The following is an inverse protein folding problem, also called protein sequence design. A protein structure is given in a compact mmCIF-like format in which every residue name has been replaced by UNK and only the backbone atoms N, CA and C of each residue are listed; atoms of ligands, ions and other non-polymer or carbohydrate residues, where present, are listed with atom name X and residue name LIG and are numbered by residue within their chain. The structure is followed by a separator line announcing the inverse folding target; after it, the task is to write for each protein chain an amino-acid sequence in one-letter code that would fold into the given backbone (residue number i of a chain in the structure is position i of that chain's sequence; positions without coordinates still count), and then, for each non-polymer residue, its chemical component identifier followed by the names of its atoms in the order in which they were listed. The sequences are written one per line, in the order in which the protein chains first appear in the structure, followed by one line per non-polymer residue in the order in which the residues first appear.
data_IF_327021982828
#
_entry.id   IF_327021982828
#
_cell.length_a   1.000
_cell.length_b   1.000
_cell.length_c   1.000
_cell.angle_alpha   90.00
_cell.angle_beta   90.00
_cell.angle_gamma   90.00
#
_symmetry.space_group_name_H-M   'P 1'
#
loop_
_entity.id
_entity.type
_entity.pdbx_description
1 polymer ?
#
# COMPACT_ATOMS: atom_id res chain seq x y z
N UNK A 1 -3.18 -36.65 21.49
CA UNK A 1 -2.69 -35.79 20.80
C UNK A 1 -2.72 -34.49 20.90
N UNK A 2 -1.90 -33.25 20.77
CA UNK A 2 -2.22 -32.35 20.81
C UNK A 2 -2.20 -31.58 19.76
N UNK A 3 -3.01 -30.31 20.57
CA UNK A 3 -3.69 -29.37 19.33
C UNK A 3 -4.34 -27.99 20.24
N UNK A 4 -4.66 -27.14 19.59
CA UNK A 4 -5.40 -26.17 19.13
C UNK A 4 -7.27 -26.07 19.46
N UNK A 5 -7.17 -26.76 17.91
CA UNK A 5 -8.72 -26.80 17.81
C UNK A 5 -8.94 -28.39 17.64
N UNK A 6 -10.26 -28.46 18.29
CA UNK A 6 -10.67 -29.97 18.26
C UNK A 6 -11.95 -29.68 17.52
N UNK A 7 -12.20 -30.68 17.01
CA UNK A 7 -13.57 -31.44 16.28
C UNK A 7 -14.40 -32.39 17.27
N UNK A 8 -15.89 -32.01 17.89
CA UNK A 8 -16.09 -33.52 18.59
C UNK A 8 -17.72 -34.13 17.67
N UNK A 9 -18.11 -35.11 17.35
CA UNK A 9 -19.33 -35.33 17.29
C UNK A 9 -19.38 -36.66 18.00
N UNK A 10 -20.68 -36.34 18.73
CA UNK A 10 -21.55 -37.15 19.76
C UNK A 10 -22.72 -37.13 19.61
N UNK A 11 -23.80 -38.44 19.46
CA UNK A 11 -24.96 -38.67 19.40
C UNK A 11 -25.18 -38.40 21.16
N UNK A 12 -26.50 -37.35 20.89
CA UNK A 12 -27.13 -37.29 22.04
C UNK A 12 -27.77 -38.37 23.31
N UNK A 13 -28.10 -39.68 22.60
CA UNK A 13 -28.48 -40.96 22.79
C UNK A 13 -28.00 -41.94 22.32
N UNK A 14 -27.83 -43.19 22.47
CA UNK A 14 -27.35 -44.49 22.15
C UNK A 14 -28.35 -44.87 21.28
N UNK A 15 -27.92 -44.74 20.00
CA UNK A 15 -28.96 -45.02 18.56
C UNK A 15 -30.05 -46.25 18.94
N UNK A 16 -29.44 -47.38 19.52
CA UNK A 16 -30.16 -48.65 19.53
C UNK A 16 -30.41 -48.54 21.24
N UNK A 17 -29.75 -48.32 21.71
CA UNK A 17 -29.94 -48.53 23.05
C UNK A 17 -30.69 -47.53 24.02
N UNK A 18 -30.86 -46.40 23.45
CA UNK A 18 -31.39 -45.08 24.34
C UNK A 18 -30.70 -44.55 24.98
N UNK A 19 -29.43 -45.13 25.34
CA UNK A 19 -29.13 -44.79 26.71
C UNK A 19 -28.68 -43.04 26.45
N UNK A 20 -28.46 -41.97 27.58
CA UNK A 20 -28.24 -40.69 27.24
C UNK A 20 -26.81 -40.75 26.96
N UNK A 21 -26.26 -40.32 26.38
CA UNK A 21 -24.60 -40.54 26.20
C UNK A 21 -24.13 -38.78 26.23
N UNK A 22 -24.30 -37.49 25.48
CA UNK A 22 -24.02 -36.34 25.89
C UNK A 22 -25.44 -35.49 25.85
N UNK A 23 -25.30 -34.54 27.23
CA UNK A 23 -26.37 -33.48 27.13
C UNK A 23 -25.87 -32.20 26.92
N UNK A 24 -26.83 -31.07 26.82
CA UNK A 24 -26.31 -30.09 26.05
C UNK A 24 -25.56 -29.28 27.26
N UNK A 25 -26.34 -29.81 28.69
CA UNK A 25 -25.74 -29.24 29.79
C UNK A 25 -24.01 -29.76 29.93
N UNK A 26 -24.22 -31.12 30.03
CA UNK A 26 -22.85 -31.22 30.13
C UNK A 26 -21.71 -30.41 28.96
N UNK A 27 -22.04 -30.29 27.79
CA UNK A 27 -21.80 -29.22 27.02
C UNK A 27 -21.03 -27.78 27.36
N UNK A 28 -22.34 -26.96 27.74
CA UNK A 28 -22.22 -26.05 28.40
C UNK A 28 -21.24 -25.96 29.57
N UNK A 29 -21.55 -26.79 30.46
CA UNK A 29 -20.08 -26.66 31.46
C UNK A 29 -18.78 -27.15 31.15
N UNK A 30 -18.50 -27.67 29.94
CA UNK A 30 -17.79 -28.05 29.45
C UNK A 30 -16.89 -27.51 28.94
N UNK A 31 -17.57 -25.94 28.11
CA UNK A 31 -17.28 -25.15 26.99
C UNK A 31 -16.79 -24.05 28.58
N UNK A 32 -17.44 -23.70 29.74
CA UNK A 32 -16.75 -23.00 30.73
C UNK A 32 -15.22 -22.55 30.97
N UNK A 33 -14.80 -23.88 30.95
CA UNK A 33 -12.83 -24.02 30.94
C UNK A 33 -12.29 -22.70 30.56
N UNK A 34 -11.79 -22.05 31.45
CA UNK A 34 -10.57 -20.74 31.14
C UNK A 34 -9.73 -20.80 29.90
N UNK A 35 -9.43 -22.00 29.88
CA UNK A 35 -8.27 -22.57 28.63
C UNK A 35 -9.09 -22.40 27.31
N UNK A 36 -10.51 -22.26 27.34
CA UNK A 36 -11.05 -22.44 25.60
C UNK A 36 -11.53 -20.50 25.26
N UNK A 37 -10.76 -20.72 24.14
CA UNK A 37 -10.62 -19.29 23.13
C UNK A 37 -12.16 -18.80 22.90
N UNK A 38 -12.48 -19.93 21.89
CA UNK A 38 -13.36 -19.94 20.87
C UNK A 38 -14.03 -20.98 21.04
N UNK A 39 -15.53 -21.35 20.34
CA UNK A 39 -16.12 -22.44 20.56
C UNK A 39 -18.04 -22.12 19.94
N UNK A 40 -17.84 -23.35 19.10
CA UNK A 40 -19.63 -23.48 18.63
C UNK A 40 -19.66 -24.37 18.47
N UNK A 41 -21.15 -24.35 19.03
CA UNK A 41 -21.75 -25.91 19.06
C UNK A 41 -23.38 -25.95 18.01
N UNK A 42 -23.58 -27.13 17.50
CA UNK A 42 -25.38 -26.95 17.07
C UNK A 42 -25.45 -28.99 17.26
N UNK A 43 -27.02 -28.84 17.78
CA UNK A 43 -27.42 -30.22 17.53
C UNK A 43 -27.75 -30.24 15.75
N UNK A 44 -27.42 -31.33 15.65
CA UNK A 44 -28.28 -32.00 13.94
C UNK A 44 -29.26 -32.88 14.63
N UNK A 45 -30.39 -32.84 13.95
CA UNK A 45 -31.36 -33.24 14.29
C UNK A 45 -32.14 -33.80 12.79
N UNK A 46 -31.74 -33.06 11.97
CA UNK A 46 -32.63 -33.28 10.80
C UNK A 46 -31.30 -34.12 9.64
N UNK A 47 -30.50 -33.95 9.32
CA UNK A 47 -29.77 -34.50 8.40
C UNK A 47 -29.93 -36.27 8.16
N UNK A 48 -30.35 -36.57 7.36
CA UNK A 48 -30.67 -37.90 6.58
C UNK A 48 -29.78 -38.55 6.08
N UNK A 49 -29.52 -39.97 5.66
CA UNK A 49 -28.68 -40.52 5.59
C UNK A 49 -28.81 -40.69 4.39
N UNK A 50 -27.24 -40.50 3.53
CA UNK A 50 -26.74 -40.16 2.02
C UNK A 50 -26.74 -41.13 1.11
N UNK A 51 -26.86 -41.00 0.10
CA UNK A 51 -26.06 -42.37 -0.68
C UNK A 51 -24.66 -42.24 -1.09
N UNK A 52 -24.33 -41.77 -0.85
CA UNK A 52 -22.24 -41.57 -0.24
C UNK A 52 -22.07 -42.32 0.78
N UNK A 53 -22.79 -42.46 1.86
CA UNK A 53 -22.74 -43.07 3.54
C UNK A 53 -23.42 -44.42 3.25
N UNK A 54 -24.37 -44.99 2.49
CA UNK A 54 -24.83 -45.95 2.09
C UNK A 54 -23.38 -46.81 1.43
N UNK A 55 -23.00 -46.30 0.63
CA UNK A 55 -21.98 -46.82 -0.52
C UNK A 55 -20.87 -47.38 0.14
N UNK A 56 -20.69 -46.14 1.14
CA UNK A 56 -18.98 -45.87 2.41
C UNK A 56 -19.35 -47.14 2.93
N UNK A 57 -20.34 -47.24 3.85
CA UNK A 57 -21.00 -48.17 4.69
C UNK A 57 -20.95 -49.39 4.45
N UNK A 58 -21.41 -49.71 3.24
CA UNK A 58 -21.52 -51.54 2.13
C UNK A 58 -19.43 -51.80 2.33
N UNK A 59 -18.89 -51.03 1.48
CA UNK A 59 -17.73 -50.88 1.57
C UNK A 59 -16.29 -51.36 2.44
N UNK A 60 -16.61 -50.60 3.95
CA UNK A 60 -16.15 -50.60 4.89
C UNK A 60 -16.44 -51.96 5.69
N UNK A 61 -18.07 -52.55 5.37
CA UNK A 61 -18.45 -53.32 6.14
C UNK A 61 -18.49 -54.39 5.03
N UNK A 62 -18.13 -54.77 3.92
CA UNK A 62 -17.51 -56.58 3.23
C UNK A 62 -18.86 -56.57 2.60
N UNK A 63 -19.64 -55.31 2.04
CA UNK A 63 -20.69 -55.59 1.08
C UNK A 63 -22.11 -55.89 1.81
N UNK A 64 -21.82 -55.76 3.52
CA UNK A 64 -23.23 -55.79 4.55
C UNK A 64 -23.98 -54.35 4.25
N UNK A 65 -25.62 -54.59 4.27
CA UNK A 65 -26.34 -53.42 3.90
C UNK A 65 -26.68 -52.97 5.42
N UNK A 66 -26.69 -51.51 5.63
CA UNK A 66 -26.97 -51.01 6.87
C UNK A 66 -28.13 -51.18 7.38
N UNK A 67 -28.57 -50.81 8.64
CA UNK A 67 -30.26 -51.30 8.71
C UNK A 67 -30.86 -49.99 8.81
N UNK A 68 -30.20 -48.90 7.91
CA UNK A 68 -31.00 -47.70 7.81
C UNK A 68 -31.00 -47.68 6.25
N UNK A 69 -31.81 -47.10 5.42
CA UNK A 69 -31.58 -46.07 3.92
C UNK A 69 -31.62 -45.44 3.89
N UNK A 70 -31.06 -44.73 2.65
CA UNK A 70 -30.92 -43.46 2.05
C UNK A 70 -31.86 -42.40 2.29
N UNK A 71 -32.39 -41.34 2.79
CA UNK A 71 -33.31 -40.49 3.26
C UNK A 71 -33.76 -40.82 4.98
N UNK A 72 -33.76 -41.85 5.37
CA UNK A 72 -33.64 -42.56 6.79
C UNK A 72 -33.03 -41.14 7.46
N UNK A 73 -33.25 -40.43 8.81
CA UNK A 73 -33.48 -39.30 9.57
C UNK A 73 -32.60 -40.08 10.66
N UNK A 74 -31.18 -38.96 10.74
CA UNK A 74 -30.25 -40.00 11.73
C UNK A 74 -30.55 -39.96 13.15
N UNK A 75 -29.90 -40.42 13.90
CA UNK A 75 -30.21 -40.15 15.43
C UNK A 75 -29.78 -38.74 15.56
N UNK A 76 -30.52 -37.41 16.65
CA UNK A 76 -30.00 -36.55 16.94
C UNK A 76 -28.64 -36.35 17.74
N UNK A 77 -27.42 -35.45 16.79
CA UNK A 77 -26.12 -36.06 17.61
C UNK A 77 -25.44 -34.32 17.81
N UNK A 78 -24.87 -33.91 18.43
CA UNK A 78 -24.30 -32.38 18.80
C UNK A 78 -22.39 -32.58 17.67
N UNK A 79 -22.55 -31.59 17.12
CA UNK A 79 -21.49 -31.37 16.57
C UNK A 79 -20.74 -29.95 17.99
N UNK A 80 -19.51 -30.24 18.27
CA UNK A 80 -18.91 -29.07 18.77
C UNK A 80 -17.56 -28.88 18.67
N UNK A 81 -16.98 -27.76 18.39
CA UNK A 81 -15.93 -27.08 17.94
C UNK A 81 -15.22 -26.47 18.80
N UNK A 82 -13.85 -26.53 19.29
CA UNK A 82 -13.15 -25.76 20.30
C UNK A 82 -12.06 -25.35 19.88
N UNK A 83 -11.69 -24.06 20.14
CA UNK A 83 -10.52 -23.46 19.79
C UNK A 83 -9.42 -23.23 21.29
N UNK A 84 -8.92 -23.60 21.57
CA UNK A 84 -7.78 -22.77 23.07
C UNK A 84 -6.86 -22.21 22.74
N UNK A 85 -6.75 -20.71 23.33
CA UNK A 85 -5.54 -20.52 23.79
C UNK A 85 -4.56 -21.03 23.64
N UNK A 86 -3.97 -21.98 24.36
CA UNK A 86 -3.17 -22.52 23.84
C UNK A 86 -3.32 -24.34 23.56
N UNK A 87 -1.95 -24.73 23.19
CA UNK A 87 -2.43 -26.21 23.11
C UNK A 87 -2.83 -27.13 24.64
N UNK A 88 -3.98 -27.72 23.57
CA UNK A 88 -4.46 -28.66 24.57
C UNK A 88 -4.52 -30.33 24.13
N UNK A 89 -4.85 -31.53 24.66
CA UNK A 89 -4.57 -32.85 24.13
C UNK A 89 -6.29 -33.57 24.38
N UNK A 90 -6.39 -34.39 23.31
CA UNK A 90 -7.80 -35.13 23.13
C UNK A 90 -8.21 -35.40 24.46
N UNK A 91 -7.38 -36.27 24.85
CA UNK A 91 -7.79 -37.15 26.47
C UNK A 91 -8.47 -35.99 27.42
N UNK A 92 -7.84 -34.73 27.64
CA UNK A 92 -8.60 -34.20 28.40
C UNK A 92 -9.57 -33.00 28.09
N UNK A 93 -9.99 -32.94 26.08
CA UNK A 93 -11.17 -32.65 26.15
C UNK A 93 -12.29 -33.96 26.17
N UNK A 94 -12.07 -34.95 25.83
CA UNK A 94 -12.95 -35.94 26.02
C UNK A 94 -13.15 -36.51 27.29
N UNK A 95 -12.38 -36.04 28.87
CA UNK A 95 -12.67 -36.10 30.20
C UNK A 95 -13.67 -35.03 30.33
N UNK A 96 -13.38 -34.24 29.78
CA UNK A 96 -14.07 -33.02 30.33
C UNK A 96 -16.15 -33.35 29.93
N UNK A 97 -15.86 -33.62 28.45
CA UNK A 97 -17.19 -34.00 27.75
C UNK A 97 -17.66 -35.37 28.40
N UNK A 98 -17.12 -35.79 29.26
CA UNK A 98 -17.47 -37.31 29.67
C UNK A 98 -17.80 -38.37 28.43
N UNK A 99 -16.90 -38.11 27.37
CA UNK A 99 -16.80 -39.10 26.20
C UNK A 99 -15.52 -39.95 26.16
N UNK A 100 -15.25 -40.88 25.10
CA UNK A 100 -14.23 -41.32 24.85
C UNK A 100 -13.38 -40.46 24.22
N UNK A 101 -11.83 -40.76 23.76
CA UNK A 101 -11.15 -39.71 23.09
C UNK A 101 -11.23 -40.08 21.63
N UNK A 102 -11.67 -41.22 21.10
CA UNK A 102 -12.27 -41.61 19.61
C UNK A 102 -13.17 -40.61 19.16
N UNK A 103 -13.89 -40.16 19.76
CA UNK A 103 -14.65 -38.87 19.27
C UNK A 103 -14.45 -37.86 19.26
N UNK A 104 -13.08 -37.35 19.59
CA UNK A 104 -12.12 -36.37 19.45
C UNK A 104 -11.33 -36.22 19.04
N UNK A 105 -11.66 -35.24 17.41
CA UNK A 105 -10.73 -35.20 16.37
C UNK A 105 -9.89 -33.72 16.42
N UNK A 106 -8.59 -33.67 15.78
CA UNK A 106 -8.04 -32.98 15.61
C UNK A 106 -8.36 -32.62 14.19
N UNK A 107 -8.78 -31.48 13.79
CA UNK A 107 -8.44 -31.23 12.20
C UNK A 107 -7.60 -31.45 11.47
N UNK A 108 -7.31 -31.81 9.75
CA UNK A 108 -6.37 -32.14 9.72
C UNK A 108 -5.66 -30.97 8.81
N UNK A 109 -4.42 -30.50 9.06
CA UNK A 109 -3.64 -29.32 8.51
C UNK A 109 -3.85 -28.64 10.01
N UNK A 110 -2.60 -27.48 9.95
CA UNK A 110 -2.19 -26.48 10.46
C UNK A 110 -2.54 -25.10 10.43
N UNK A 111 -4.04 -24.51 10.76
CA UNK A 111 -3.79 -23.20 10.46
C UNK A 111 -5.11 -22.77 10.80
N UNK A 112 -5.28 -21.47 11.03
CA UNK A 112 -6.25 -20.73 11.51
C UNK A 112 -7.50 -20.67 11.19
N UNK A 113 -7.48 -20.86 9.48
CA UNK A 113 -8.71 -21.06 8.55
C UNK A 113 -9.40 -22.24 8.95
N UNK A 114 -9.21 -23.60 9.74
CA UNK A 114 -9.57 -24.27 10.10
C UNK A 114 -10.75 -24.43 10.80
N UNK A 115 -10.37 -23.83 12.00
CA UNK A 115 -11.73 -23.50 13.03
C UNK A 115 -12.83 -22.94 12.04
N UNK A 116 -12.80 -21.80 11.60
CA UNK A 116 -13.65 -21.18 10.73
C UNK A 116 -14.46 -22.81 9.69
N UNK A 117 -13.67 -23.32 8.95
CA UNK A 117 -14.21 -24.63 8.48
C UNK A 117 -14.93 -24.98 8.94
N UNK A 118 -14.62 -26.13 10.44
CA UNK A 118 -15.32 -26.69 11.40
C UNK A 118 -16.74 -25.93 11.60
N UNK A 119 -16.70 -24.53 11.49
CA UNK A 119 -18.09 -23.49 12.25
C UNK A 119 -18.75 -23.34 10.87
N UNK A 120 -18.29 -23.13 9.98
CA UNK A 120 -19.00 -22.88 8.39
C UNK A 120 -19.41 -24.61 8.55
N UNK A 121 -19.48 -25.52 8.74
CA UNK A 121 -20.02 -26.91 8.81
C UNK A 121 -20.92 -27.12 9.62
N UNK A 122 -21.24 -26.70 10.86
CA UNK A 122 -22.53 -26.50 11.90
C UNK A 122 -23.54 -26.08 11.36
N UNK A 123 -24.02 -25.05 10.09
CA UNK A 123 -25.15 -24.84 9.38
C UNK A 123 -25.16 -25.91 8.23
N UNK A 124 -23.94 -26.20 7.47
CA UNK A 124 -23.90 -26.90 6.52
C UNK A 124 -24.47 -26.14 5.12
N UNK A 125 -23.80 -24.91 5.45
CA UNK A 125 -24.62 -24.13 3.97
C UNK A 125 -23.61 -24.20 2.78
N UNK A 126 -22.29 -24.33 3.01
CA UNK A 126 -21.36 -24.28 1.89
C UNK A 126 -22.58 -25.53 0.67
N UNK A 127 -21.59 -24.77 -0.53
CA UNK A 127 -22.03 -25.37 -1.46
C UNK A 127 -21.66 -27.06 -1.58
N UNK A 128 -20.55 -27.37 -1.14
CA UNK A 128 -20.62 -28.79 -0.62
C UNK A 128 -21.17 -29.89 0.29
N UNK A 129 -21.46 -29.11 1.01
CA UNK A 129 -22.48 -29.68 1.84
C UNK A 129 -23.82 -29.88 1.61
N UNK A 130 -24.15 -28.58 0.88
CA UNK A 130 -25.79 -28.46 -0.27
C UNK A 130 -25.75 -29.87 -1.23
N UNK A 131 -24.88 -29.76 -2.17
CA UNK A 131 -24.52 -30.63 -3.29
C UNK A 131 -24.18 -32.27 -2.65
N UNK A 132 -24.39 -32.05 -1.30
CA UNK A 132 -24.23 -34.02 -0.72
C UNK A 132 -25.58 -33.84 0.01
N UNK A 133 -26.70 -33.14 -0.17
CA UNK A 133 -28.06 -33.26 -0.07
C UNK A 133 -28.57 -32.79 1.86
N UNK A 134 -27.02 -32.84 2.70
CA UNK A 134 -27.65 -32.11 3.79
C UNK A 134 -27.70 -30.93 4.06
N UNK A 135 -28.74 -31.25 5.19
CA UNK A 135 -30.00 -29.93 5.85
C UNK A 135 -28.87 -28.99 6.25
N UNK A 136 -29.70 -27.84 5.53
CA UNK A 136 -29.20 -26.54 6.05
C UNK A 136 -30.12 -26.05 7.39
N UNK A 137 -29.06 -26.03 8.09
CA UNK A 137 -30.06 -25.49 9.59
C UNK A 137 -29.43 -23.80 9.52
N UNK A 138 -30.26 -23.53 10.34
CA UNK A 138 -30.69 -22.27 11.04
C UNK A 138 -29.08 -21.86 11.47
N UNK A 139 -29.10 -20.08 11.30
CA UNK A 139 -28.03 -19.53 12.24
C UNK A 139 -28.34 -19.54 14.17
N UNK A 140 -29.54 -19.20 14.25
CA UNK A 140 -30.29 -19.57 15.20
C UNK A 140 -30.00 -20.81 16.33
N UNK A 141 -29.44 -21.91 15.63
CA UNK A 141 -29.54 -23.05 16.27
C UNK A 141 -27.90 -23.44 16.94
N UNK A 142 -26.95 -22.14 16.19
CA UNK A 142 -25.54 -21.97 16.87
C UNK A 142 -25.16 -21.65 18.04
N UNK A 143 -25.12 -22.31 18.61
CA UNK A 143 -24.47 -21.83 20.19
C UNK A 143 -23.09 -21.41 19.83
N UNK A 144 -22.56 -19.97 20.39
CA UNK A 144 -21.28 -19.58 20.04
C UNK A 144 -20.66 -18.84 21.12
N UNK A 145 -19.45 -18.49 21.82
CA UNK A 145 -18.67 -17.21 22.34
C UNK A 145 -18.64 -16.24 21.53
N UNK A 146 -18.70 -16.22 20.29
CA UNK A 146 -18.29 -15.12 19.61
C UNK A 146 -19.07 -14.85 18.09
N UNK A 147 -18.91 -14.32 17.54
CA UNK A 147 -20.00 -13.49 16.40
C UNK A 147 -19.51 -14.34 15.19
N UNK A 148 -19.67 -15.51 14.90
CA UNK A 148 -19.53 -16.52 13.86
C UNK A 148 -19.85 -16.16 12.77
N UNK A 149 -21.30 -15.29 12.46
CA UNK A 149 -21.54 -14.91 10.99
C UNK A 149 -20.36 -13.98 10.61
N UNK A 150 -20.51 -13.14 11.73
CA UNK A 150 -19.05 -11.87 11.32
C UNK A 150 -17.95 -12.50 11.03
N UNK A 151 -17.52 -13.45 11.14
CA UNK A 151 -16.03 -13.71 11.04
C UNK A 151 -16.38 -14.63 9.78
N UNK A 152 -17.40 -15.51 9.57
CA UNK A 152 -17.81 -16.53 8.13
C UNK A 152 -18.08 -15.26 7.39
N UNK A 153 -18.31 -14.02 7.42
CA UNK A 153 -18.62 -12.82 6.20
C UNK A 153 -17.40 -12.64 6.17
N UNK A 154 -16.30 -11.90 6.96
CA UNK A 154 -15.13 -11.70 6.38
C UNK A 154 -13.98 -12.10 6.27
N UNK A 155 -14.41 -13.69 6.26
CA UNK A 155 -13.45 -14.63 5.72
C UNK A 155 -14.03 -14.78 4.09
N UNK A 156 -14.87 -14.45 4.11
CA UNK A 156 -15.90 -14.33 2.16
C UNK A 156 -15.30 -13.49 1.79
N UNK A 157 -15.25 -12.25 2.04
CA UNK A 157 -14.76 -10.74 1.74
C UNK A 157 -13.30 -11.18 1.57
N UNK A 158 -12.76 -11.65 2.24
CA UNK A 158 -11.26 -11.43 2.09
C UNK A 158 -10.68 -12.81 0.83
N UNK A 159 -11.57 -14.26 0.78
CA UNK A 159 -11.22 -14.93 -0.31
C UNK A 159 -11.67 -13.84 -1.42
N UNK A 160 -12.61 -12.87 -1.44
CA UNK A 160 -12.83 -12.47 -2.69
C UNK A 160 -11.76 -11.60 -3.09
N UNK A 161 -11.24 -10.71 -2.47
CA UNK A 161 -10.72 -9.86 -2.52
C UNK A 161 -9.02 -9.91 -2.89
N UNK A 162 -8.28 -11.39 -1.93
CA UNK A 162 -7.10 -11.33 -1.89
C UNK A 162 -7.48 -13.23 -2.60
N UNK A 163 -7.90 -13.65 -2.94
CA UNK A 163 -8.40 -14.94 -4.19
C UNK A 163 -8.04 -16.11 -3.13
N UNK A 164 -7.56 -16.03 -1.95
CA UNK A 164 -7.65 -16.34 -0.68
C UNK A 164 -7.67 -16.14 0.72
N UNK A 165 -7.80 -16.98 1.95
CA UNK A 165 -8.28 -16.37 3.35
C UNK A 165 -6.75 -16.10 4.10
N UNK A 166 -6.88 -14.96 4.07
CA UNK A 166 -5.10 -14.28 4.19
C UNK A 166 -5.44 -14.44 5.61
N UNK A 167 -4.29 -14.62 6.69
CA UNK A 167 -4.03 -14.36 8.05
C UNK A 167 -4.36 -12.64 8.69
N UNK A 168 -4.39 -11.84 9.16
CA UNK A 168 -4.21 -10.52 9.49
C UNK A 168 -3.19 -9.98 9.15
N UNK A 169 -1.95 -10.87 9.53
CA UNK A 169 -0.63 -10.84 9.24
C UNK A 169 -0.29 -10.42 7.66
N UNK A 170 -0.64 -11.36 6.97
CA UNK A 170 -0.30 -11.81 5.67
C UNK A 170 -1.20 -10.64 4.43
N UNK A 171 -2.39 -10.51 5.25
CA UNK A 171 -3.72 -9.36 4.77
C UNK A 171 -2.71 -8.28 4.57
N UNK A 172 -1.74 -7.28 6.10
CA UNK A 172 -1.00 -6.27 5.84
C UNK A 172 0.42 -6.41 5.21
N UNK A 173 0.68 -7.26 4.62
CA UNK A 173 1.92 -7.34 4.09
C UNK A 173 1.45 -7.62 2.65
N UNK A 174 0.41 -7.93 2.15
CA UNK A 174 -0.35 -7.78 1.00
C UNK A 174 -0.69 -6.37 0.23
N UNK A 175 -1.41 -5.83 1.19
CA UNK A 175 -1.97 -5.06 0.85
C UNK A 175 -0.65 -3.82 0.89
N UNK A 176 0.31 -3.62 1.85
CA UNK A 176 1.52 -3.16 1.54
C UNK A 176 2.74 -3.67 0.18
N UNK A 177 2.12 -4.47 -0.15
CA UNK A 177 3.06 -4.54 -1.52
C UNK A 177 2.80 -4.47 -2.84
N UNK A 178 1.22 -4.73 -2.54
CA UNK A 178 0.26 -4.58 -4.12
C UNK A 178 -0.80 -3.74 -3.85
N UNK A 179 -0.85 -2.79 -2.78
CA UNK A 179 -2.15 -2.04 -2.63
C UNK A 179 -1.83 -0.61 -2.62
N UNK A 180 -0.02 -0.78 -2.26
CA UNK A 180 0.66 0.58 -1.82
C UNK A 180 0.46 1.07 -0.23
N UNK A 181 -0.07 0.23 0.69
CA UNK A 181 -0.54 0.80 1.66
C UNK A 181 1.13 1.37 2.80
N UNK A 182 1.12 2.34 3.30
CA UNK A 182 1.93 2.39 3.54
C UNK A 182 2.17 2.87 5.41
N UNK A 183 3.21 2.71 5.66
CA UNK A 183 3.94 1.86 7.01
C UNK A 183 2.99 2.96 8.23
N UNK A 184 2.61 4.03 7.96
CA UNK A 184 2.15 4.70 8.49
C UNK A 184 0.48 4.32 8.97
N UNK A 185 -0.04 3.93 7.88
CA UNK A 185 -1.46 3.31 7.83
C UNK A 185 -1.20 2.14 8.44
N UNK A 186 -0.37 0.86 8.31
CA UNK A 186 -0.20 -0.22 8.99
C UNK A 186 -0.18 0.11 10.64
N UNK A 187 0.39 0.81 11.03
CA UNK A 187 0.58 1.63 12.42
C UNK A 187 -0.54 2.29 13.07
N UNK A 188 -1.38 3.03 12.09
CA UNK A 188 -2.57 3.23 12.65
C UNK A 188 -3.83 1.80 12.90
N UNK A 189 -4.08 1.32 11.74
CA UNK A 189 -4.57 -0.05 11.70
C UNK A 189 -4.47 -0.93 12.81
N UNK A 190 -2.91 -1.85 12.53
CA UNK A 190 -2.95 -2.24 14.12
C UNK A 190 -1.56 -2.15 14.35
N UNK A 191 -1.07 -1.29 15.50
CA UNK A 191 0.12 -1.03 15.85
C UNK A 191 0.64 -2.31 16.51
N UNK A 192 0.21 -3.02 17.06
CA UNK A 192 1.21 -4.65 17.70
C UNK A 192 1.19 -5.50 16.19
N UNK A 193 0.64 -5.45 15.43
CA UNK A 193 0.28 -6.57 13.92
C UNK A 193 2.05 -6.27 13.14
N UNK A 194 2.26 -4.16 13.10
CA UNK A 194 3.61 -3.51 12.60
C UNK A 194 4.51 -3.83 13.66
N UNK A 195 4.51 -3.57 14.74
CA UNK A 195 5.67 -4.04 15.61
C UNK A 195 5.79 -5.86 15.20
N UNK A 196 5.02 -6.93 15.36
CA UNK A 196 5.61 -7.79 15.26
C UNK A 196 6.10 -8.28 14.09
N UNK A 197 5.85 -7.32 12.65
CA UNK A 197 6.48 -7.51 11.41
C UNK A 197 7.15 -6.65 10.99
N UNK A 198 7.31 -5.58 11.62
CA UNK A 198 8.07 -3.97 11.19
C UNK A 198 9.38 -4.34 10.38
N UNK A 199 9.78 -5.22 9.92
CA UNK A 199 11.38 -5.60 9.32
C UNK A 199 11.15 -5.74 8.22
N UNK A 200 9.89 -7.09 8.06
CA UNK A 200 9.19 -7.57 6.90
C UNK A 200 8.54 -6.02 6.29
N UNK A 201 7.57 -5.79 6.91
CA UNK A 201 6.68 -4.66 6.41
C UNK A 201 7.80 -3.72 5.24
N UNK A 202 8.49 -3.08 6.40
CA UNK A 202 9.70 -1.86 5.79
C UNK A 202 10.90 -2.73 4.12
N UNK A 203 11.12 -4.04 4.46
CA UNK A 203 11.43 -4.34 3.08
C UNK A 203 10.69 -4.52 1.68
N UNK A 204 9.23 -4.84 2.58
CA UNK A 204 7.62 -5.21 1.50
C UNK A 204 7.91 -4.00 0.88
N UNK A 205 7.61 -2.61 1.40
CA UNK A 205 7.49 -1.46 1.17
C UNK A 205 8.38 -0.75 0.70
N UNK A 206 9.89 -0.99 0.72
CA UNK A 206 10.59 -0.91 -0.25
C UNK A 206 10.49 -1.80 -1.44
N UNK A 207 10.08 -2.88 -1.81
CA UNK A 207 10.14 -3.57 -2.69
C UNK A 207 8.61 -2.73 -3.49
N UNK A 208 7.43 -2.26 -3.10
CA UNK A 208 6.75 -1.62 -3.82
C UNK A 208 6.98 -0.20 -4.05
N UNK A 209 7.53 0.35 -3.30
CA UNK A 209 8.55 1.58 -4.36
C UNK A 209 9.37 1.36 -5.28
N UNK A 210 9.92 0.24 -5.28
CA UNK A 210 11.19 0.05 -6.26
C UNK A 210 10.37 -0.23 -7.52
N UNK A 211 9.02 -0.81 -7.20
CA UNK A 211 8.17 -0.90 -8.66
C UNK A 211 6.90 -0.13 -9.47
N UNK A 212 7.24 0.81 -8.28
CA UNK A 212 6.37 2.41 -8.72
C UNK A 212 6.90 2.71 -10.33
N UNK A 213 6.04 3.09 -11.14
CA UNK A 213 6.64 3.62 -12.26
C UNK A 213 7.21 4.97 -12.41
N UNK A 214 8.49 5.57 -12.91
CA UNK A 214 8.83 7.04 -12.75
C UNK A 214 7.48 7.84 -13.20
N UNK A 215 6.99 8.94 -12.09
CA UNK A 215 5.92 9.91 -12.92
C UNK A 215 6.62 10.48 -14.46
N UNK A 216 5.29 10.91 -15.12
CA UNK A 216 5.54 11.43 -17.03
C UNK A 216 6.41 12.22 -16.30
N UNK A 217 6.39 13.61 -15.79
CA UNK A 217 6.82 14.75 -15.59
C UNK A 217 7.00 15.30 -14.12
N UNK A 218 8.38 15.65 -13.71
CA UNK A 218 9.10 15.94 -12.79
C UNK A 218 8.86 17.70 -12.91
N UNK A 219 8.47 18.50 -11.76
CA UNK A 219 8.96 19.85 -11.62
C UNK A 219 9.62 19.99 -10.19
N UNK A 220 10.95 20.74 -10.69
CA UNK A 220 11.51 21.07 -9.63
C UNK A 220 11.71 22.45 -9.60
N UNK A 221 11.66 23.10 -8.09
CA UNK A 221 11.37 24.05 -7.43
C UNK A 221 12.88 24.59 -6.67
N UNK A 222 13.17 26.01 -7.21
CA UNK A 222 14.43 26.56 -6.23
C UNK A 222 13.64 27.46 -5.46
N UNK A 223 13.78 28.10 -3.93
CA UNK A 223 13.57 28.83 -3.33
C UNK A 223 14.58 29.36 -2.76
N UNK A 224 14.55 30.59 -2.74
CA UNK A 224 15.91 31.29 -2.10
C UNK A 224 15.35 32.61 -1.32
N UNK A 225 16.77 33.42 -0.78
CA UNK A 225 16.13 34.61 0.33
C UNK A 225 17.31 34.59 1.64
N UNK A 226 16.91 35.41 2.06
CA UNK A 226 18.09 35.46 3.23
C UNK A 226 17.55 34.60 4.45
N UNK A 227 18.44 34.67 5.31
CA UNK A 227 18.54 34.00 6.51
C UNK A 227 17.38 34.35 7.35
N UNK A 228 16.32 33.56 7.43
CA UNK A 228 15.01 33.70 8.49
C UNK A 228 13.59 34.35 7.21
N UNK A 229 13.63 34.48 6.32
CA UNK A 229 12.79 34.75 5.59
C UNK A 229 11.41 32.96 5.23
N UNK A 230 11.64 32.29 5.77
CA UNK A 230 10.84 31.05 5.70
C UNK A 230 10.37 30.61 4.52
N UNK A 231 12.37 30.14 3.93
CA UNK A 231 12.30 29.31 2.96
C UNK A 231 11.31 27.46 3.03
N UNK A 232 12.18 27.32 4.04
CA UNK A 232 11.16 26.10 4.84
C UNK A 232 9.96 25.72 4.95
N UNK A 233 9.24 27.07 5.40
CA UNK A 233 8.01 27.50 4.91
C UNK A 233 7.23 27.14 3.83
N UNK A 234 7.69 28.09 2.74
CA UNK A 234 7.57 27.89 1.47
C UNK A 234 7.49 26.91 0.85
N UNK A 235 8.51 26.41 1.01
CA UNK A 235 8.70 24.28 0.12
C UNK A 235 7.54 23.76 1.26
N UNK A 236 6.82 23.51 2.28
CA UNK A 236 5.85 23.10 2.88
C UNK A 236 4.69 23.50 2.46
N UNK A 237 4.77 25.06 2.51
CA UNK A 237 3.12 25.06 1.76
C UNK A 237 3.05 25.04 0.12
N UNK A 238 4.10 25.09 -0.18
CA UNK A 238 3.92 24.56 -1.68
C UNK A 238 3.45 23.22 -1.63
N UNK A 239 4.12 22.51 -1.17
CA UNK A 239 3.65 21.15 -0.98
C UNK A 239 2.58 20.20 -0.53
N UNK A 240 1.86 20.95 0.57
CA UNK A 240 0.66 20.64 0.76
C UNK A 240 -0.08 21.43 0.14
N UNK A 241 0.64 22.35 -0.46
CA UNK A 241 -1.09 23.05 -1.50
C UNK A 241 -1.22 22.22 -2.83
N UNK A 242 0.07 21.66 -3.21
CA UNK A 242 0.02 20.83 -4.54
C UNK A 242 -0.79 19.31 -4.05
N UNK A 243 -0.62 19.09 -3.35
CA UNK A 243 -0.84 18.13 -2.52
C UNK A 243 -2.23 17.54 -1.36
N UNK A 244 -3.07 18.50 -1.33
CA UNK A 244 -4.01 19.10 -0.69
C UNK A 244 -5.15 17.63 -0.15
N UNK A 245 -5.11 16.91 -0.96
CA UNK A 245 -5.88 15.51 -0.88
C UNK A 245 -5.36 14.32 0.32
N UNK A 246 -4.21 14.92 0.56
CA UNK A 246 -3.28 13.80 1.76
C UNK A 246 -3.37 14.92 2.96
N UNK A 247 -3.89 14.25 4.48
CA UNK A 247 -4.57 14.86 5.82
C UNK A 247 -3.13 15.43 6.40
N UNK A 248 -1.90 14.13 6.12
CA UNK A 248 -0.61 14.37 6.90
C UNK A 248 0.29 14.71 5.99
N UNK A 249 0.92 15.69 6.78
CA UNK A 249 2.56 16.00 5.95
C UNK A 249 3.55 14.93 5.77
N UNK A 250 3.57 13.92 6.79
CA UNK A 250 4.55 12.49 6.26
C UNK A 250 3.89 11.71 4.86
N UNK A 251 2.72 11.96 4.54
CA UNK A 251 2.47 11.07 3.21
C UNK A 251 2.47 12.02 2.05
N UNK A 252 2.57 13.44 2.31
CA UNK A 252 3.05 14.55 1.42
C UNK A 252 4.43 14.55 0.46
N UNK A 253 5.53 14.71 1.61
CA UNK A 253 6.91 15.26 1.13
C UNK A 253 7.64 14.32 2.25
N UNK A 254 9.02 14.28 1.84
CA UNK A 254 9.90 14.06 2.72
C UNK A 254 11.20 14.77 2.37
N UNK A 255 11.51 15.30 4.03
CA UNK A 255 13.04 16.03 3.62
C UNK A 255 13.61 14.65 3.79
N UNK A 256 14.71 15.67 2.83
CA UNK A 256 15.87 14.83 2.91
C UNK A 256 17.09 14.13 4.15
N UNK A 257 17.65 13.16 4.40
CA UNK A 257 18.95 13.25 4.94
C UNK A 257 20.23 13.81 4.90
N UNK A 258 20.70 13.62 5.69
CA UNK A 258 22.42 14.33 5.77
C UNK A 258 23.51 13.30 5.18
N UNK A 259 24.45 13.94 4.74
CA UNK A 259 25.89 12.44 4.33
C UNK A 259 24.98 10.79 3.46
N UNK A 260 25.59 10.15 4.16
CA UNK A 260 25.17 8.66 3.38
C UNK A 260 23.76 7.81 3.55
N UNK A 261 23.40 8.81 3.71
CA UNK A 261 21.59 8.62 3.85
C UNK A 261 20.51 9.34 3.41
N UNK A 262 20.99 9.95 2.38
CA UNK A 262 19.76 10.63 1.70
C UNK A 262 18.24 10.97 1.75
N UNK A 263 18.49 8.90 1.39
CA UNK A 263 16.71 8.72 0.89
C UNK A 263 16.12 7.79 1.71
N UNK A 264 17.16 7.77 3.13
CA UNK A 264 16.80 6.82 4.46
C UNK A 264 15.40 7.14 4.69
N UNK A 265 14.31 6.35 4.78
CA UNK A 265 13.23 6.79 5.04
C UNK A 265 12.12 7.00 4.32
N UNK A 266 12.72 7.59 2.90
CA UNK A 266 11.69 8.04 1.65
C UNK A 266 11.01 6.95 1.72
N UNK A 267 9.49 6.92 1.53
CA UNK A 267 8.34 6.14 1.55
C UNK A 267 7.55 6.22 0.12
N UNK A 268 7.92 7.05 -0.68
CA UNK A 268 7.41 6.79 -1.86
C UNK A 268 6.09 8.18 -1.80
N UNK A 269 6.90 9.28 -1.01
CA UNK A 269 5.99 10.44 -0.84
C UNK A 269 6.53 11.72 -2.47
N UNK A 270 5.30 12.39 -2.87
CA UNK A 270 4.87 12.62 -4.01
C UNK A 270 5.93 13.79 -4.08
N UNK A 271 6.25 14.71 -2.64
CA UNK A 271 7.31 15.31 -2.80
C UNK A 271 8.71 15.14 -1.87
N UNK A 272 10.08 15.65 -2.55
CA UNK A 272 11.00 15.57 -2.49
C UNK A 272 11.38 17.00 -2.00
N UNK A 273 11.85 17.69 -0.44
CA UNK A 273 12.38 18.68 0.40
C UNK A 273 13.60 18.58 0.66
N UNK A 274 14.19 19.31 -0.18
CA UNK A 274 15.94 19.56 -0.23
C UNK A 274 16.22 20.95 0.74
N UNK A 275 16.33 20.74 2.42
CA UNK A 275 16.33 21.77 3.11
C UNK A 275 18.05 21.86 3.06
N UNK A 276 18.21 23.88 2.60
CA UNK A 276 19.95 24.32 2.68
C UNK A 276 20.71 24.17 2.02
N UNK A 277 20.21 23.30 0.69
CA UNK A 277 21.12 22.79 0.33
C UNK A 277 21.60 23.72 -1.28
N UNK A 278 23.17 24.03 -0.91
CA UNK A 278 23.80 24.64 -1.64
C UNK A 278 24.23 24.01 -2.93
N UNK A 279 25.06 24.60 -4.12
CA UNK A 279 24.90 23.42 -5.69
C UNK A 279 25.94 22.48 -5.14
N UNK A 280 27.17 22.98 -5.01
CA UNK A 280 28.37 22.18 -4.09
C UNK A 280 27.90 20.59 -3.63
N UNK A 281 26.91 21.21 -2.37
CA UNK A 281 26.19 20.07 -1.57
C UNK A 281 25.46 18.97 -2.12
N UNK A 282 25.01 19.51 -2.91
CA UNK A 282 23.76 18.85 -4.26
C UNK A 282 24.71 17.95 -4.98
N UNK A 283 25.90 18.62 -5.21
CA UNK A 283 26.51 17.50 -6.49
C UNK A 283 27.12 16.61 -5.35
N UNK A 284 28.06 16.71 -4.04
CA UNK A 284 28.79 16.26 -3.42
C UNK A 284 27.76 14.92 -2.92
N UNK A 285 26.42 15.43 -2.09
CA UNK A 285 25.76 14.04 -2.10
C UNK A 285 24.82 13.45 -2.96
N UNK A 286 24.87 14.37 -4.06
CA UNK A 286 24.45 13.13 -5.04
C UNK A 286 25.70 12.58 -6.06
N UNK A 287 26.90 12.22 -5.19
CA UNK A 287 27.94 11.67 -6.17
C UNK A 287 28.28 12.22 -7.41
N UNK A 288 27.92 13.68 -7.59
CA UNK A 288 28.57 13.87 -9.00
C UNK A 288 27.32 14.54 -9.66
N UNK A 289 27.75 15.45 -10.51
CA UNK A 289 26.45 16.16 -11.97
C UNK A 289 26.31 15.61 -12.26
N UNK A 290 26.30 14.29 -12.85
CA UNK A 290 25.59 13.36 -13.79
C UNK A 290 24.16 13.24 -12.74
N UNK A 291 24.07 12.66 -12.02
CA UNK A 291 23.15 11.95 -10.89
C UNK A 291 22.38 13.26 -10.63
N UNK A 292 23.07 14.48 -9.82
CA UNK A 292 22.16 15.79 -10.07
C UNK A 292 21.27 15.79 -11.63
N UNK A 293 21.79 15.74 -12.39
CA UNK A 293 20.84 15.92 -13.43
C UNK A 293 19.59 14.65 -14.06
N UNK A 294 20.33 13.64 -13.40
CA UNK A 294 18.97 12.43 -13.38
C UNK A 294 18.29 12.44 -12.12
N UNK A 295 18.40 13.26 -11.06
CA UNK A 295 17.04 13.04 -9.59
C UNK A 295 17.00 14.43 -10.23
N UNK A 296 16.97 15.86 -10.96
CA UNK A 296 16.30 16.68 -11.47
C UNK A 296 15.50 16.90 -12.62
N UNK A 297 15.96 15.45 -13.08
CA UNK A 297 15.63 15.06 -14.97
C UNK A 297 13.77 15.69 -14.79
N UNK A 298 12.93 16.14 -15.81
CA UNK A 298 11.56 16.37 -15.91
C UNK A 298 11.11 15.92 -16.77
N UNK A 299 11.28 14.61 -17.57
CA UNK A 299 11.17 14.07 -17.80
C UNK A 299 11.59 12.42 -17.31
N UNK A 300 11.69 11.79 -15.95
CA UNK A 300 12.62 11.42 -15.31
C UNK A 300 12.44 9.25 -15.94
N UNK A 301 13.37 8.99 -15.94
CA UNK A 301 13.04 7.29 -16.42
C UNK A 301 13.17 6.49 -14.89
N UNK A 302 13.03 5.63 -14.72
CA UNK A 302 13.04 4.60 -13.83
C UNK A 302 14.62 4.61 -13.23
N UNK A 303 15.36 5.37 -11.69
CA UNK A 303 16.50 5.35 -11.85
C UNK A 303 16.16 4.98 -10.36
N UNK A 304 17.47 4.03 -9.64
CA UNK A 304 17.53 3.96 -8.20
C UNK A 304 18.54 4.50 -7.54
N UNK A 305 18.23 4.82 -6.44
CA UNK A 305 19.50 5.81 -5.85
C UNK A 305 19.62 5.17 -4.51
N UNK A 306 20.85 5.12 -4.14
CA UNK A 306 21.49 4.10 -2.93
C UNK A 306 21.09 4.34 -1.87
N UNK A 307 20.98 3.54 -1.00
CA UNK A 307 20.26 3.73 0.78
C UNK A 307 21.69 2.69 1.24
N UNK A 308 21.44 2.51 2.63
CA UNK A 308 21.56 1.91 3.57
C UNK A 308 21.13 0.22 3.38
N UNK A 309 22.11 -0.51 2.99
CA UNK A 309 21.51 -2.56 2.57
C UNK A 309 20.75 -2.23 1.58
N UNK A 310 20.28 -1.31 0.39
CA UNK A 310 19.60 -1.40 -0.45
C UNK A 310 19.59 -0.27 -1.63
N UNK A 311 18.61 -0.21 -2.46
CA UNK A 311 18.37 0.82 -3.44
C UNK A 311 16.75 1.00 -3.45
N UNK A 312 16.18 2.54 -4.03
CA UNK A 312 14.96 3.07 -3.91
C UNK A 312 14.60 3.52 -4.82
N UNK A 313 13.90 3.62 -5.72
CA UNK A 313 13.37 4.40 -6.72
C UNK A 313 12.95 5.73 -6.46
N UNK A 314 12.62 7.21 -7.14
CA UNK A 314 12.50 7.92 -6.68
C UNK A 314 11.35 8.52 -7.57
N UNK A 315 9.93 7.92 -6.82
CA UNK A 315 8.76 8.17 -7.63
C UNK A 315 8.27 9.66 -7.79
N UNK A 316 8.71 10.50 -6.76
CA UNK A 316 8.12 12.09 -6.37
C UNK A 316 8.08 12.75 -7.66
N UNK A 317 7.10 13.10 -8.16
CA UNK A 317 6.67 14.09 -8.75
C UNK A 317 7.57 15.93 -9.21
N UNK A 318 7.51 15.79 -7.48
CA UNK A 318 8.24 17.63 -7.01
C UNK A 318 9.60 17.42 -6.40
N UNK A 319 10.72 18.17 -6.69
CA UNK A 319 11.80 18.60 -5.36
C UNK A 319 11.34 20.03 -5.18
N UNK A 320 11.72 20.57 -4.23
CA UNK A 320 12.00 21.70 -3.82
C UNK A 320 13.09 21.44 -2.95
N UNK A 321 14.00 22.75 -3.59
CA UNK A 321 15.14 22.85 -3.14
C UNK A 321 15.53 24.43 -3.10
N UNK A 322 15.88 24.50 -1.54
CA UNK A 322 15.86 25.72 -0.73
C UNK A 322 17.26 26.21 -0.24
N UNK A 323 17.74 27.05 -0.81
CA UNK A 323 18.93 27.72 0.09
C UNK A 323 18.97 29.37 0.46
N UNK A 324 20.18 29.96 1.07
CA UNK A 324 20.69 30.93 0.95
C UNK A 324 21.50 31.75 -0.14
N UNK A 325 21.72 30.82 -1.05
CA UNK A 325 21.97 30.51 -2.32
C UNK A 325 21.78 31.79 -3.31
N UNK A 326 22.51 32.58 -4.23
CA UNK A 326 21.61 33.10 -5.18
C UNK A 326 21.04 32.48 -6.33
N UNK A 327 19.39 32.30 -6.74
CA UNK A 327 19.54 31.42 -7.94
C UNK A 327 20.31 31.76 -9.05
N UNK A 328 20.83 32.33 -9.56
CA UNK A 328 21.96 32.47 -10.78
C UNK A 328 22.96 31.82 -10.50
N UNK A 329 23.75 32.39 -8.74
CA UNK A 329 25.15 31.35 -8.49
C UNK A 329 24.32 29.54 -8.76
N UNK A 330 23.38 29.55 -8.30
CA UNK A 330 23.07 28.02 -7.82
C UNK A 330 22.97 27.11 -9.30
N UNK A 331 22.11 28.03 -10.46
CA UNK A 331 22.14 27.23 -11.57
C UNK A 331 23.75 27.57 -12.09
N UNK A 332 23.84 28.36 -11.92
CA UNK A 332 25.81 28.18 -12.52
C UNK A 332 26.87 27.71 -11.87
N UNK A 333 26.42 27.20 -10.99
CA UNK A 333 27.59 26.13 -10.19
C UNK A 333 27.09 25.10 -10.63
N UNK A 334 25.90 24.20 -11.16
CA UNK A 334 25.50 23.80 -11.37
C UNK A 334 25.61 22.82 -13.05
N UNK A 335 26.18 23.88 -13.63
CA UNK A 335 26.32 23.89 -15.05
C UNK A 335 27.85 23.55 -15.05
N UNK A 336 27.80 22.64 -15.25
CA UNK A 336 29.11 21.69 -15.41
C UNK A 336 30.28 22.50 -16.44
N UNK A 337 30.20 23.31 -17.55
CA UNK A 337 30.54 23.84 -18.39
C UNK A 337 30.15 25.45 -18.60
N UNK A 338 30.75 26.23 -18.49
CA UNK A 338 30.86 27.44 -18.33
C UNK A 338 31.11 28.09 -20.29
N UNK A 339 32.23 27.30 -20.37
CA UNK A 339 32.16 27.66 -21.73
C UNK A 339 31.04 27.57 -22.74
N UNK A 340 30.48 26.44 -22.64
CA UNK A 340 29.38 26.07 -23.57
C UNK A 340 28.16 26.63 -23.46
N UNK A 341 27.97 28.02 -23.67
CA UNK A 341 26.56 28.33 -23.71
C UNK A 341 25.09 28.20 -24.16
N UNK A 342 25.59 26.89 -25.11
CA UNK A 342 24.58 26.59 -25.85
C UNK A 342 23.80 24.71 -25.03
N UNK A 343 24.15 24.53 -23.61
CA UNK A 343 23.94 23.31 -22.79
C UNK A 343 23.89 24.10 -21.62
N UNK A 344 22.40 24.93 -21.19
CA UNK A 344 22.09 25.22 -20.13
C UNK A 344 21.37 23.85 -18.95
N UNK A 345 22.08 23.04 -18.68
CA UNK A 345 21.67 21.62 -18.33
C UNK A 345 20.58 22.02 -16.82
N UNK A 346 21.56 22.69 -16.47
CA UNK A 346 20.72 23.42 -14.94
C UNK A 346 19.50 24.26 -15.30
N UNK A 347 19.29 24.80 -16.24
CA UNK A 347 18.43 25.61 -16.34
C UNK A 347 17.03 25.34 -16.45
N UNK A 348 17.19 23.99 -17.79
CA UNK A 348 16.22 23.37 -18.32
C UNK A 348 15.62 22.50 -17.31
N UNK A 349 15.94 22.08 -16.16
CA UNK A 349 15.73 21.33 -15.27
C UNK A 349 15.31 22.11 -13.99
N UNK A 350 15.28 23.36 -13.57
CA UNK A 350 14.52 24.31 -13.28
C UNK A 350 13.46 24.85 -13.50
N UNK A 351 11.97 24.60 -13.26
CA UNK A 351 10.94 25.33 -14.17
C UNK A 351 10.74 26.64 -13.65
N UNK A 352 10.52 26.50 -12.31
CA UNK A 352 9.83 27.64 -10.94
C UNK A 352 10.95 27.83 -9.92
N UNK A 353 11.20 29.19 -9.70
CA UNK A 353 12.03 29.62 -8.54
C UNK A 353 11.59 30.77 -7.79
N UNK A 354 11.35 30.74 -6.93
CA UNK A 354 10.63 31.84 -5.84
C UNK A 354 12.02 32.00 -4.98
N UNK A 355 11.80 33.89 -5.36
CA UNK A 355 12.79 34.22 -4.33
C UNK A 355 12.24 35.15 -3.25
N UNK A 356 12.27 35.17 -1.82
CA UNK A 356 11.71 35.64 -0.95
C UNK A 356 12.35 36.95 -0.52
N UNK A 357 11.50 37.28 0.05
CA UNK A 357 11.52 38.76 0.56
C UNK A 357 11.13 38.72 2.00
N UNK A 358 11.51 40.01 2.56
CA UNK A 358 10.64 40.02 4.22
C UNK A 358 9.15 40.07 3.85
N UNK A 359 8.77 40.67 3.14
CA UNK A 359 7.21 40.67 3.06
C UNK A 359 6.69 40.31 1.80
N UNK A 360 7.05 40.33 0.99
CA UNK A 360 6.81 39.72 -0.59
C UNK A 360 7.54 38.81 -1.35
N UNK A 361 7.37 37.87 -2.20
CA UNK A 361 8.24 36.92 -3.18
C UNK A 361 8.23 37.39 -4.42
N UNK A 362 9.49 37.36 -5.08
CA UNK A 362 9.11 36.95 -6.62
C UNK A 362 8.93 35.65 -7.24
N UNK A 363 8.15 35.03 -8.09
CA UNK A 363 7.96 33.65 -8.90
C UNK A 363 8.82 34.40 -10.39
N UNK A 364 9.81 33.45 -10.51
CA UNK A 364 10.03 33.05 -11.41
C UNK A 364 9.74 32.02 -12.21
N UNK A 365 9.40 31.92 -13.53
CA UNK A 365 9.03 31.07 -14.64
C UNK A 365 9.81 30.88 -15.58
N UNK A 366 10.43 29.78 -16.01
CA UNK A 366 11.71 29.03 -17.13
C UNK A 366 10.35 29.70 -18.31
N UNK A 367 11.51 30.44 -18.93
CA UNK A 367 10.16 30.94 -20.46
C UNK A 367 10.00 29.40 -21.73
N UNK A 368 11.58 28.86 -21.56
CA UNK A 368 11.43 27.95 -22.21
C UNK A 368 9.98 26.57 -21.88
N UNK A 369 9.58 26.49 -21.19
CA UNK A 369 8.95 25.86 -20.72
C UNK A 369 7.34 26.36 -20.87
N UNK A 370 7.13 27.23 -21.27
CA UNK A 370 6.13 28.14 -21.75
C UNK A 370 6.10 28.49 -23.31
N UNK A 371 6.76 28.69 -23.80
CA UNK A 371 6.97 28.83 -25.22
C UNK A 371 7.39 27.68 -25.83
N UNK A 372 7.53 27.10 -25.22
CA UNK A 372 8.13 25.06 -26.01
C UNK A 372 9.38 25.34 -26.91
N UNK A 373 10.18 26.39 -26.95
CA UNK A 373 11.54 26.15 -27.48
C UNK A 373 12.85 26.05 -26.89
N UNK A 374 13.90 25.65 -27.51
CA UNK A 374 14.88 24.61 -26.76
C UNK A 374 16.07 26.20 -26.88
N UNK A 375 15.91 27.37 -26.93
CA UNK A 375 17.01 28.42 -27.15
C UNK A 375 16.37 29.58 -25.83
N UNK A 376 15.18 29.26 -25.19
CA UNK A 376 14.26 29.91 -24.23
C UNK A 376 14.40 29.33 -23.09
N UNK A 377 15.14 28.20 -22.70
CA UNK A 377 15.09 27.52 -21.34
C UNK A 377 16.32 28.06 -20.77
N UNK A 378 17.36 28.95 -20.99
CA UNK A 378 18.31 30.10 -20.33
C UNK A 378 17.52 31.28 -19.58
N UNK A 379 16.30 31.73 -19.92
CA UNK A 379 15.73 33.11 -19.77
C UNK A 379 14.55 32.73 -18.63
N UNK A 380 14.11 33.60 -17.84
CA UNK A 380 12.68 33.58 -16.92
C UNK A 380 12.04 34.88 -16.76
N UNK A 381 10.60 34.17 -17.04
CA UNK A 381 9.86 35.69 -16.55
C UNK A 381 9.44 35.82 -15.44
N UNK A 382 9.65 36.96 -14.75
CA UNK A 382 9.91 37.51 -13.68
C UNK A 382 8.65 38.22 -13.27
N UNK A 383 7.75 37.69 -11.95
CA UNK A 383 6.08 37.91 -11.70
C UNK A 383 6.68 38.82 -10.17
N UNK A 384 6.89 39.63 -9.58
CA UNK A 384 7.62 40.67 -8.84
C UNK A 384 6.35 40.82 -7.78
N UNK A 385 7.01 40.98 -6.61
CA UNK A 385 6.18 41.88 -5.73
C UNK A 385 5.16 40.97 -5.27
N UNK A 386 4.99 39.63 -5.37
CA UNK A 386 3.63 39.00 -5.02
C UNK A 386 4.08 39.09 -3.47
N UNK A 387 2.58 40.11 -3.18
CA UNK A 387 2.41 40.01 -1.46
C UNK A 387 2.05 38.96 -0.84
N UNK A 388 3.23 38.36 0.38
CA UNK A 388 2.82 37.80 1.23
C UNK A 388 3.72 37.02 1.80
N UNK A 389 3.93 37.48 3.25
CA UNK A 389 5.24 35.96 4.33
C UNK A 389 4.75 35.33 5.28
N UNK A 390 5.28 34.21 4.48
CA UNK A 390 5.07 32.82 5.11
C UNK A 390 5.67 33.14 6.64
N UNK A 391 6.88 33.61 7.02
CA UNK A 391 7.34 33.95 8.10
C UNK A 391 6.23 34.68 9.24
N UNK A 392 5.70 36.07 8.53
CA UNK A 392 5.27 36.84 9.29
C UNK A 392 3.49 35.79 9.47
N UNK A 393 3.34 34.75 8.74
CA UNK A 393 2.29 34.23 9.09
C UNK A 393 1.93 33.32 10.37
N UNK A 394 3.87 32.32 9.87
CA UNK A 394 3.68 31.87 11.48
C UNK A 394 3.90 32.62 12.43
N UNK A 395 4.62 33.73 12.56
CA UNK A 395 4.66 34.66 14.18
C UNK A 395 3.12 34.86 14.32
N UNK A 396 2.18 35.31 13.23
CA UNK A 396 0.91 35.42 14.05
C UNK A 396 0.42 34.77 14.47
N UNK A 397 -0.17 33.52 13.59
CA UNK A 397 -0.69 32.62 13.81
C UNK A 397 -0.38 31.46 14.83
N UNK A 398 1.09 31.55 15.57
CA UNK A 398 1.57 30.98 16.16
C UNK A 398 0.73 28.98 16.23
N UNK A 399 0.00 28.58 17.10
CA UNK A 399 0.06 27.51 17.42
C UNK A 399 -1.57 26.89 16.57
N UNK A 400 -2.27 28.08 15.87
CA UNK A 400 -3.46 27.98 15.06
C UNK A 400 -3.21 27.51 13.83
N UNK A 401 -2.53 26.16 13.84
CA UNK A 401 -1.99 25.95 12.27
C UNK A 401 -3.51 25.85 11.56
N UNK A 402 -4.43 25.54 12.09
CA UNK A 402 -5.54 25.28 10.52
C UNK A 402 -5.68 27.13 10.03
N UNK A 403 -5.32 27.93 10.60
CA UNK A 403 -5.47 29.21 10.25
C UNK A 403 -4.35 29.60 9.31
N UNK A 404 -3.21 28.69 10.00
CA UNK A 404 -1.95 29.24 9.15
C UNK A 404 -2.16 28.30 7.90
N UNK A 405 -2.47 27.27 7.76
CA UNK A 405 -2.44 26.49 6.93
C UNK A 405 -3.42 27.13 5.68
N UNK A 406 -4.36 27.96 6.01
CA UNK A 406 -5.45 28.49 5.06
C UNK A 406 -4.39 30.11 4.52
N UNK A 407 -3.83 30.39 5.57
CA UNK A 407 -3.17 31.57 5.10
C UNK A 407 -1.84 30.98 3.85
N UNK A 408 -1.26 30.05 4.17
CA UNK A 408 -0.41 29.62 3.75
C UNK A 408 -0.35 28.99 1.99
N UNK A 409 -1.76 28.69 2.21
CA UNK A 409 -2.49 28.23 0.47
C UNK A 409 -2.65 29.25 -0.34
N UNK A 410 -3.55 30.28 0.29
CA UNK A 410 -3.37 31.61 0.14
C UNK A 410 -2.53 32.16 -1.00
N UNK A 411 -1.27 32.35 -0.11
CA UNK A 411 -0.12 32.91 -0.24
C UNK A 411 0.71 32.09 -1.44
N UNK A 412 0.49 30.85 -1.20
CA UNK A 412 1.54 30.28 -2.81
C UNK A 412 0.89 29.70 -3.48
N UNK A 413 -0.77 30.61 -3.59
CA UNK A 413 -1.78 30.43 -4.92
C UNK A 413 -0.87 30.88 -6.51
N UNK A 414 -0.26 31.76 -6.39
CA UNK A 414 0.29 31.86 -7.71
C UNK A 414 1.78 31.05 -8.55
N UNK A 415 2.00 30.42 -7.25
CA UNK A 415 2.77 29.53 -7.67
C UNK A 415 2.18 28.36 -7.79
N UNK A 416 1.38 28.06 -7.54
CA UNK A 416 0.37 26.54 -7.52
C UNK A 416 -0.32 26.38 -9.05
N UNK A 417 -0.55 27.92 -9.26
CA UNK A 417 -1.44 28.13 -11.07
C UNK A 417 0.13 28.35 -11.59
N UNK A 418 1.12 28.53 -11.55
CA UNK A 418 2.01 28.57 -12.31
C UNK A 418 2.56 26.86 -12.45
N UNK A 419 2.43 26.22 -11.54
CA UNK A 419 2.80 24.77 -11.20
C UNK A 419 1.63 24.02 -12.39
N UNK A 420 0.42 24.69 -12.21
CA UNK A 420 -0.64 23.60 -13.07
C UNK A 420 -0.75 23.79 -14.78
N UNK A 421 -0.03 25.28 -14.99
CA UNK A 421 -0.26 25.94 -16.43
C UNK A 421 0.95 24.96 -16.67
N UNK A 422 2.49 24.62 -16.28
CA UNK A 422 3.52 23.85 -16.87
C UNK A 422 3.50 22.74 -16.84
N UNK A 423 2.44 21.85 -15.71
CA UNK A 423 1.95 20.73 -15.77
C UNK A 423 1.02 20.10 -17.27
N UNK A 424 0.28 20.84 -17.25
CA UNK A 424 -0.73 20.71 -18.39
C UNK A 424 -0.49 20.57 -19.26
N UNK A 425 0.69 22.21 -19.84
CA UNK A 425 1.69 21.68 -21.34
C UNK A 425 2.08 20.69 -21.40
N UNK A 426 2.96 20.74 -20.44
CA UNK A 426 3.84 19.14 -20.43
C UNK A 426 3.03 17.62 -20.75
N UNK A 427 1.73 17.38 -20.45
CA UNK A 427 1.30 16.71 -20.13
C UNK A 427 -0.06 16.58 -21.80
N UNK A 428 -0.20 17.80 -22.67
CA UNK A 428 -0.80 18.28 -23.57
C UNK A 428 -0.42 16.80 -24.87
N UNK A 429 -1.51 15.88 -25.34
CA UNK A 429 -1.51 15.06 -26.12
C UNK A 429 -1.08 15.68 -27.34
N UNK A 430 -0.12 15.55 -27.93
CA UNK A 430 0.03 16.24 -29.33
C UNK A 430 -1.25 15.69 -30.44
N UNK A 431 -1.96 17.29 -31.00
CA UNK A 431 -3.01 16.96 -32.12
C UNK A 431 -2.65 15.75 -33.02
N UNK A 432 -3.92 15.82 -33.92
CA UNK A 432 -4.29 14.43 -34.76
C UNK A 432 -2.62 13.53 -35.33
N UNK A 433 -2.78 12.59 -34.40
CA UNK A 433 -2.05 11.42 -35.15
C UNK A 433 -1.24 11.47 -36.44
N UNK A 434 -2.53 11.93 -38.00
CA UNK A 434 -2.11 11.46 -38.87
C UNK A 434 -1.06 12.79 -39.41
N UNK A 435 -1.54 14.08 -38.71
CA UNK A 435 -1.07 14.91 -39.20
C UNK A 435 0.68 14.98 -38.68
N UNK A 436 0.92 14.57 -37.61
CA UNK A 436 2.38 14.03 -36.96
C UNK A 436 2.74 12.85 -37.62
N UNK A 437 2.05 12.08 -38.24
CA UNK A 437 2.72 11.48 -39.19
C UNK A 437 3.06 11.62 -40.78
N UNK A 438 2.73 12.62 -41.15
CA UNK A 438 2.73 13.14 -42.50
C UNK A 438 4.03 14.20 -41.82
N UNK A 439 4.51 15.06 -41.17
CA UNK A 439 5.40 15.74 -40.45
C UNK A 439 6.71 14.74 -40.67
N UNK A 440 6.76 13.56 -39.97
CA UNK A 440 8.03 12.51 -39.94
C UNK A 440 7.71 11.37 -40.97
N UNK A 441 7.00 12.06 -42.18
CA UNK A 441 7.18 10.57 -43.25
C UNK A 441 8.20 10.09 -43.85
N UNK A 442 8.79 10.92 -44.09
CA UNK A 442 10.06 11.12 -44.66
C UNK A 442 11.62 11.13 -43.36
N UNK A 443 11.39 10.65 -42.72
CA UNK A 443 12.67 10.41 -40.93
C UNK A 443 12.83 8.61 -41.80
N UNK A 444 14.19 9.11 -41.49
CA UNK A 444 14.97 7.48 -41.78
C UNK A 444 14.88 7.17 -43.30
N UNK A 445 14.66 8.25 -43.94
CA UNK A 445 15.23 8.20 -45.60
C UNK A 445 16.36 8.75 -45.97
N UNK A 446 17.04 8.55 -46.86
CA UNK A 446 18.02 8.91 -47.19
C UNK A 446 17.95 10.49 -48.37
N UNK A 447 18.52 11.44 -47.81
CA UNK A 447 17.92 12.75 -48.71
C UNK A 447 19.23 12.25 -50.25
N UNK A 448 18.43 11.84 -50.94
CA UNK A 448 19.54 11.88 -52.67
C UNK A 448 20.05 12.98 -53.14
N UNK A 449 19.97 14.04 -52.48
CA UNK A 449 19.84 15.39 -52.73
C UNK A 449 21.38 15.92 -52.07
N UNK A 450 23.20 15.56 -52.93
CA UNK A 450 23.95 15.74 -52.65
C UNK A 450 24.88 14.64 -51.45
N UNK A 451 25.88 14.13 -51.96
CA UNK A 451 27.15 14.57 -52.87
C UNK A 451 27.69 13.24 -53.45
N UNK A 452 28.24 13.49 -54.94
CA UNK A 452 29.05 12.30 -55.35
C UNK A 452 30.50 12.78 -54.84
N UNK A 453 31.44 12.05 -54.02
CA UNK A 453 32.45 12.62 -53.46
C UNK A 453 33.57 12.08 -54.91
N UNK A 454 33.67 12.99 -55.88
CA UNK A 454 34.92 12.60 -56.94
C UNK A 454 36.25 12.21 -55.96
N UNK A 455 36.90 10.92 -56.54
CA UNK A 455 37.57 10.59 -56.30
C UNK A 455 38.97 11.35 -56.86
N UNK A 456 39.77 12.05 -56.08
CA UNK A 456 41.23 12.93 -56.98
C UNK A 456 41.73 11.34 -56.93
N UNK A 457 42.51 11.52 -57.82
CA UNK A 457 43.83 10.33 -58.46
C UNK A 457 44.73 10.69 -57.49
N UNK A 458 45.55 9.33 -57.45
CA UNK A 458 47.05 9.52 -56.52
C UNK A 458 48.04 10.46 -56.80
#
# INVERSE_FOLDING_TARGET
MRARIFNIMQYQNHPKTGEPLLSEDTIISSLSHKGIEQWGYILHDQDVHTQQECDRYIKDHQGEQPSWKVGDVKPPHWHIVIKFKNSSDTATVAKWLGITENYVQVPKGMGPGKFLDCIEYLTHESKKQQSQGKHLYSDEEVHSNFDFRAELNQRATNKIEYGEDLSPKDRLRFDVLYKGKTLRQCILESPKLYTDDMQYLKKTRLDYISRQPAPRNRINYYVTGEGGDGKGLMCRAIARSLFSNYDYDDDIFFEVGAGNALFEGYDGQPVIIWNDFRAQELIDSLNGIGNVYTVFDTHPTRQKQNIKYGSINLCNTVNLINSVQSWPEFLDELNFNKEDRKHKQAYRRFPLISVLHTSDYDLLINKGFIEGNSESFGQYIEYKHIQGSLRQIAERCRANDRLARELESKTVKPVITAHNQLVTKMEEMPDDEDAIRAEFANYGTRDTTVDTVGNGVL
#
